data_IF_834704528607
#
_entry.id   IF_834704528607
#
_cell.length_a   1.000
_cell.length_b   1.000
_cell.length_c   1.000
_cell.angle_alpha   90.00
_cell.angle_beta   90.00
_cell.angle_gamma   90.00
#
_symmetry.space_group_name_H-M   'P 1'
#
loop_
_entity.id
_entity.type
_entity.pdbx_description
1 polymer ?
#
# COMPACT_ATOMS: atom_id res chain seq x y z
N UNK A 1 -34.87 -28.90 -3.11
CA UNK A 1 -34.21 -29.59 -1.44
C UNK A 1 -32.62 -30.38 -1.68
N UNK A 2 -32.53 -31.29 -2.86
CA UNK A 2 -31.36 -32.27 -3.33
C UNK A 2 -30.20 -31.02 -3.79
N UNK A 3 -30.51 -30.06 -4.63
CA UNK A 3 -29.81 -29.13 -5.36
C UNK A 3 -29.04 -28.37 -4.66
N UNK A 4 -29.83 -27.83 -3.35
CA UNK A 4 -29.89 -26.99 -2.48
C UNK A 4 -28.63 -27.00 -1.73
N UNK A 5 -28.89 -28.33 -1.28
CA UNK A 5 -27.59 -28.89 -0.27
C UNK A 5 -26.19 -29.49 -0.73
N UNK A 6 -26.46 -29.69 -2.35
CA UNK A 6 -25.14 -29.95 -3.22
C UNK A 6 -24.54 -28.29 -3.62
N UNK A 7 -25.19 -27.13 -3.66
CA UNK A 7 -24.69 -26.13 -3.94
C UNK A 7 -23.98 -25.25 -2.70
N UNK A 8 -24.81 -25.71 -1.36
CA UNK A 8 -24.32 -25.49 -0.14
C UNK A 8 -22.57 -26.28 0.40
N UNK A 9 -22.79 -27.59 -0.28
CA UNK A 9 -21.59 -28.53 0.02
C UNK A 9 -19.97 -27.63 -1.17
N UNK A 10 -20.71 -27.88 -2.11
CA UNK A 10 -19.53 -27.22 -2.93
C UNK A 10 -18.55 -25.90 -2.72
N UNK A 11 -19.69 -24.90 -2.31
CA UNK A 11 -19.53 -23.87 -1.56
C UNK A 11 -18.40 -23.90 -0.60
N UNK A 12 -19.11 -25.19 0.29
CA UNK A 12 -17.73 -25.28 1.70
C UNK A 12 -16.40 -25.97 1.74
N UNK A 13 -16.95 -26.78 0.44
CA UNK A 13 -14.95 -27.25 -0.33
C UNK A 13 -14.38 -26.54 -1.00
N UNK A 14 -15.03 -25.87 -1.09
CA UNK A 14 -14.45 -24.19 -2.61
C UNK A 14 -13.73 -23.50 -1.49
N UNK A 15 -13.87 -23.05 0.16
CA UNK A 15 -13.84 -22.64 1.10
C UNK A 15 -12.56 -23.43 1.66
N UNK A 16 -12.67 -24.83 1.68
CA UNK A 16 -11.42 -25.29 2.31
C UNK A 16 -10.37 -25.77 1.04
N UNK A 17 -10.39 -25.43 -0.37
CA UNK A 17 -9.48 -25.07 -1.28
C UNK A 17 -8.62 -23.92 -1.19
N UNK A 18 -9.08 -23.16 -0.47
CA UNK A 18 -8.51 -21.66 -0.05
C UNK A 18 -8.05 -21.74 1.09
N UNK A 19 -7.92 -23.25 2.38
CA UNK A 19 -7.21 -22.76 3.08
C UNK A 19 -5.90 -23.28 2.65
N UNK A 20 -5.31 -22.26 1.96
CA UNK A 20 -3.48 -22.40 1.85
C UNK A 20 -2.84 -22.05 3.48
N UNK A 21 -2.46 -22.99 3.86
CA UNK A 21 -1.03 -23.03 4.96
C UNK A 21 0.02 -21.84 4.56
N UNK A 22 -0.29 -20.66 4.37
CA UNK A 22 0.95 -19.56 4.21
C UNK A 22 2.02 -19.63 5.50
N UNK A 23 3.27 -20.77 5.00
CA UNK A 23 4.14 -21.02 5.80
C UNK A 23 4.48 -19.88 6.12
N UNK A 24 4.31 -19.32 6.80
CA UNK A 24 5.47 -18.26 7.51
C UNK A 24 6.74 -18.44 7.47
N UNK A 25 7.83 -18.35 6.69
CA UNK A 25 9.02 -18.24 7.11
C UNK A 25 8.95 -16.89 7.27
N UNK A 26 9.96 -16.58 8.82
CA UNK A 26 10.18 -15.77 9.58
C UNK A 26 11.18 -15.31 9.27
N UNK A 27 11.47 -14.51 7.70
CA UNK A 27 12.38 -13.68 7.12
C UNK A 27 11.56 -12.33 7.17
N UNK A 28 12.38 -11.30 8.02
CA UNK A 28 12.31 -10.07 8.09
C UNK A 28 10.67 -9.40 7.13
N UNK A 29 9.78 -9.78 7.89
CA UNK A 29 8.56 -9.01 7.31
C UNK A 29 8.25 -7.97 6.64
N UNK A 30 9.23 -7.19 7.32
CA UNK A 30 9.19 -5.62 7.43
C UNK A 30 9.95 -5.07 6.10
N UNK A 31 10.51 -6.28 5.06
CA UNK A 31 11.93 -6.07 4.12
C UNK A 31 11.03 -5.87 3.29
N UNK A 32 9.96 -6.99 2.81
CA UNK A 32 9.64 -7.50 1.56
C UNK A 32 7.94 -7.50 1.29
N UNK A 33 7.39 -7.52 2.18
CA UNK A 33 5.67 -7.88 1.77
C UNK A 33 4.87 -6.87 2.73
N UNK A 34 4.92 -6.78 3.85
CA UNK A 34 3.85 -6.10 5.37
C UNK A 34 4.20 -4.90 5.33
N UNK A 35 5.50 -4.09 5.13
CA UNK A 35 5.73 -2.85 5.73
C UNK A 35 5.24 -1.81 4.88
N UNK A 36 4.64 -1.53 3.56
CA UNK A 36 4.21 -1.02 2.72
C UNK A 36 2.79 -0.56 2.95
N UNK A 37 1.53 -1.80 3.21
CA UNK A 37 0.74 -1.34 3.63
C UNK A 37 0.51 -1.07 4.84
N UNK A 38 0.91 -0.45 6.01
CA UNK A 38 1.33 -0.33 7.46
C UNK A 38 1.49 1.38 6.80
N UNK A 39 2.51 1.92 6.03
CA UNK A 39 3.24 3.08 5.98
C UNK A 39 1.82 3.43 4.70
N UNK A 40 1.04 2.90 4.22
CA UNK A 40 0.45 3.68 3.44
C UNK A 40 -0.72 3.86 4.13
N UNK A 41 -1.31 3.33 5.09
CA UNK A 41 -2.08 3.46 6.05
C UNK A 41 -2.28 5.00 6.73
N UNK A 42 -0.86 5.03 7.31
CA UNK A 42 -0.71 5.87 8.32
C UNK A 42 -0.56 7.45 6.89
N UNK A 43 -0.52 7.19 5.70
CA UNK A 43 -0.49 8.35 5.02
C UNK A 43 -2.18 8.10 4.11
N UNK A 44 -3.05 7.51 4.30
CA UNK A 44 -4.46 7.21 4.26
C UNK A 44 -5.21 8.01 5.38
N UNK A 45 -5.13 8.04 6.45
CA UNK A 45 -5.53 8.53 7.65
C UNK A 45 -4.87 9.72 7.85
N UNK A 46 -3.86 10.35 7.27
CA UNK A 46 -2.90 11.24 7.65
C UNK A 46 -4.24 12.75 6.35
N UNK A 47 -4.22 11.71 5.45
CA UNK A 47 -5.18 12.32 4.08
C UNK A 47 -6.41 12.79 4.41
N UNK A 48 -7.23 11.91 5.53
CA UNK A 48 -8.63 11.87 5.86
C UNK A 48 -8.40 13.78 6.89
N UNK A 49 -7.43 12.92 7.91
CA UNK A 49 -7.59 14.41 8.41
C UNK A 49 -6.81 15.76 7.98
N UNK A 50 -6.61 16.03 7.05
CA UNK A 50 -6.40 17.55 6.30
C UNK A 50 -7.44 17.13 5.37
N UNK A 51 -7.97 16.64 5.47
CA UNK A 51 -9.46 16.59 4.17
C UNK A 51 -10.37 17.00 5.18
N UNK A 52 -10.70 16.71 6.52
CA UNK A 52 -11.31 17.70 7.65
C UNK A 52 -10.98 18.65 8.02
N UNK A 53 -9.86 18.97 7.61
CA UNK A 53 -9.36 20.42 8.62
C UNK A 53 -9.65 21.40 7.35
N UNK A 54 -9.70 21.37 6.00
CA UNK A 54 -9.57 21.80 4.81
C UNK A 54 -10.87 22.67 4.74
N UNK A 55 -12.09 21.42 4.78
CA UNK A 55 -13.48 21.56 4.80
C UNK A 55 -13.77 22.39 6.01
N UNK A 56 -13.41 22.27 7.10
CA UNK A 56 -13.70 22.84 8.48
C UNK A 56 -13.40 24.62 7.85
N UNK A 57 -11.97 24.78 7.43
CA UNK A 57 -11.32 26.33 7.15
C UNK A 57 -12.63 26.96 6.90
N UNK A 58 -12.49 28.55 6.94
CA UNK A 58 -13.11 29.31 6.78
C UNK A 58 -12.88 30.04 4.83
N UNK A 59 -12.15 29.19 4.46
CA UNK A 59 -11.31 29.67 3.18
C UNK A 59 -12.53 29.83 2.14
N UNK A 60 -12.70 30.25 0.28
CA UNK A 60 -13.60 29.90 -0.16
C UNK A 60 -13.32 28.51 -0.77
N UNK A 61 -14.30 28.39 -1.38
CA UNK A 61 -14.65 26.50 -2.02
C UNK A 61 -13.61 26.50 -3.09
N UNK A 62 -12.98 27.59 -4.21
CA UNK A 62 -12.15 26.87 -4.95
C UNK A 62 -10.37 26.52 -4.09
N UNK A 63 -9.96 27.30 -3.05
CA UNK A 63 -9.03 27.01 -2.39
C UNK A 63 -8.68 25.89 -1.14
N UNK A 64 -10.06 25.12 -1.50
CA UNK A 64 -10.54 24.09 -0.57
C UNK A 64 -10.25 23.09 -1.13
N UNK A 65 -11.00 22.78 -2.47
CA UNK A 65 -10.45 22.68 -3.40
C UNK A 65 -9.42 22.10 -4.50
N UNK A 66 -8.46 23.11 -4.39
CA UNK A 66 -7.71 23.04 -4.69
C UNK A 66 -6.44 22.41 -3.75
N UNK A 67 -6.44 22.60 -2.49
CA UNK A 67 -5.50 22.32 -1.18
C UNK A 67 -6.02 20.37 -0.87
N UNK A 68 -7.39 20.32 -1.10
CA UNK A 68 -7.52 18.84 -0.93
C UNK A 68 -6.88 18.17 -2.04
N UNK A 69 -7.12 18.88 -3.69
CA UNK A 69 -6.21 18.17 -4.67
C UNK A 69 -4.62 17.23 -4.90
N UNK A 70 -4.21 19.04 -3.98
CA UNK A 70 -2.74 18.75 -3.65
C UNK A 70 -2.52 17.78 -2.80
N UNK A 71 -3.22 17.37 -1.76
CA UNK A 71 -2.63 16.87 -0.32
C UNK A 71 -3.04 15.20 -0.93
N UNK A 72 -4.27 15.03 -1.74
CA UNK A 72 -4.52 13.57 -2.35
C UNK A 72 -3.41 13.22 -2.75
N UNK A 73 -3.13 13.85 -3.91
CA UNK A 73 -2.00 13.52 -5.29
C UNK A 73 -0.87 13.59 -4.61
N UNK A 74 -0.36 13.82 -3.70
CA UNK A 74 1.19 13.88 -3.27
C UNK A 74 1.74 12.87 -3.18
N UNK A 75 0.94 11.89 -2.44
CA UNK A 75 1.30 10.35 -2.02
C UNK A 75 1.71 10.08 -3.37
N UNK A 76 0.85 10.38 -4.37
CA UNK A 76 1.07 9.02 -5.79
C UNK A 76 2.17 10.36 -6.20
N UNK A 77 2.32 11.60 -6.80
CA UNK A 77 3.41 12.22 -6.99
C UNK A 77 4.83 12.39 -6.73
N UNK A 78 4.98 12.35 -4.66
CA UNK A 78 6.30 11.98 -4.36
C UNK A 78 6.80 10.53 -4.74
N UNK A 79 6.06 9.32 -5.39
CA UNK A 79 6.69 8.26 -5.71
C UNK A 79 6.90 8.35 -7.41
N UNK A 80 5.88 8.82 -8.54
CA UNK A 80 6.59 9.63 -9.33
C UNK A 80 7.80 9.80 -9.86
N UNK A 81 7.73 11.26 -9.22
CA UNK A 81 8.97 12.26 -8.68
C UNK A 81 9.89 11.31 -7.97
N UNK A 82 9.87 10.75 -7.15
CA UNK A 82 11.41 9.47 -7.17
C UNK A 82 11.80 9.00 -8.09
N UNK A 83 10.90 8.60 -8.93
CA UNK A 83 11.32 7.43 -9.75
C UNK A 83 11.61 7.98 -11.05
N UNK A 84 11.40 9.02 -11.25
CA UNK A 84 11.98 9.75 -12.56
C UNK A 84 13.32 10.44 -12.43
N UNK A 85 13.11 10.95 -10.92
CA UNK A 85 14.64 11.76 -10.47
C UNK A 85 15.87 11.21 -9.58
N UNK A 86 15.35 9.86 -8.92
CA UNK A 86 16.14 8.99 -8.25
C UNK A 86 17.27 8.70 -8.84
N UNK A 87 18.00 8.65 -9.91
CA UNK A 87 19.05 8.52 -11.05
C UNK A 87 19.41 6.92 -10.43
N UNK A 88 19.04 6.01 -10.31
CA UNK A 88 19.41 4.94 -9.56
C UNK A 88 20.57 4.37 -9.91
N UNK A 89 20.80 4.36 -11.53
CA UNK A 89 21.78 3.65 -12.13
C UNK A 89 23.37 4.02 -11.89
N UNK A 90 23.60 5.41 -11.49
CA UNK A 90 24.66 6.25 -10.63
C UNK A 90 24.89 5.71 -9.29
N UNK A 91 24.07 5.20 -8.56
CA UNK A 91 24.23 5.19 -7.49
C UNK A 91 23.62 3.26 -6.73
N UNK A 92 23.49 2.52 -7.84
CA UNK A 92 23.42 0.99 -7.72
C UNK A 92 24.76 0.95 -7.74
N UNK A 93 26.33 1.39 -7.63
CA UNK A 93 27.57 1.06 -7.10
C UNK A 93 27.80 -0.27 -6.69
N UNK A 94 28.53 -1.51 -7.93
CA UNK A 94 28.49 -2.49 -7.59
C UNK A 94 29.11 -2.73 -6.33
N UNK A 95 28.84 -2.94 -5.45
CA UNK A 95 29.03 -3.36 -3.26
C UNK A 95 30.34 -4.24 -3.76
N UNK A 96 31.47 -4.24 -3.90
CA UNK A 96 32.49 -5.00 -3.54
C UNK A 96 32.18 -6.08 -2.82
N UNK A 97 31.27 -7.16 -2.59
CA UNK A 97 31.57 -8.12 -1.67
C UNK A 97 33.02 -8.59 -1.65
N UNK A 98 33.87 -8.04 -1.37
CA UNK A 98 35.03 -9.35 -0.61
C UNK A 98 34.67 -10.70 -0.10
N UNK A 99 34.53 -11.95 -0.91
CA UNK A 99 34.39 -12.78 0.20
C UNK A 99 35.70 -12.78 1.04
N UNK A 100 35.50 -12.53 2.27
CA UNK A 100 36.46 -13.19 3.25
C UNK A 100 36.54 -14.86 3.20
N UNK A 101 37.17 -15.05 2.46
CA UNK A 101 37.36 -16.86 2.71
C UNK A 101 38.69 -16.72 4.13
#
# INVERSE_FOLDING_TARGET
MQAVFALFLQFALFSLTIAEETVHTTDNAWKYGSGGGVIGFIVLILDIIVALEVLKSSRPVSHKVLWLLVVFLFPILGIILYYLFSNRSAHNGSGGYESIA
#
